data_IF_809662817109
#
_entry.id   IF_809662817109
#
_cell.length_a   1.000
_cell.length_b   1.000
_cell.length_c   1.000
_cell.angle_alpha   90.00
_cell.angle_beta   90.00
_cell.angle_gamma   90.00
#
_symmetry.space_group_name_H-M   'P 1'
#
loop_
_entity.id
_entity.type
_entity.pdbx_description
1 polymer ?
#
# COMPACT_ATOMS: atom_id res chain seq x y z
N UNK A 1 2.28 13.28 17.59
CA UNK A 1 3.57 12.70 18.44
C UNK A 1 4.60 13.13 16.98
N UNK A 2 4.31 13.43 15.91
CA UNK A 2 4.63 14.24 14.88
C UNK A 2 3.87 14.66 14.24
N UNK A 3 2.98 16.28 14.65
CA UNK A 3 2.79 17.22 13.37
C UNK A 3 3.67 17.78 12.84
N UNK A 4 3.35 17.60 11.36
CA UNK A 4 3.44 17.75 10.14
C UNK A 4 4.34 16.96 9.20
N UNK A 5 4.89 15.46 9.79
CA UNK A 5 5.84 14.63 9.36
C UNK A 5 4.78 13.65 8.39
N UNK A 6 5.09 14.09 7.15
CA UNK A 6 4.24 13.19 5.85
C UNK A 6 4.54 11.45 5.87
N UNK A 7 3.57 11.14 5.81
CA UNK A 7 3.36 9.43 5.52
C UNK A 7 2.35 8.97 4.34
N UNK A 8 3.04 7.96 3.60
CA UNK A 8 1.77 7.88 2.35
C UNK A 8 1.07 7.04 3.04
N UNK A 9 -0.45 7.26 2.34
CA UNK A 9 -1.61 6.78 2.86
C UNK A 9 -1.86 5.91 2.52
N UNK A 10 -1.22 5.05 0.96
CA UNK A 10 -1.78 4.05 0.34
C UNK A 10 -0.48 3.63 -0.69
N UNK A 11 -0.51 2.03 -0.41
CA UNK A 11 0.39 1.87 -1.53
C UNK A 11 -0.68 1.63 -3.07
N UNK A 12 0.47 2.11 -3.58
CA UNK A 12 -0.45 2.08 -5.24
C UNK A 12 -0.16 1.25 -6.39
N UNK A 13 -0.38 0.44 -6.81
CA UNK A 13 -0.28 -1.00 -7.41
C UNK A 13 0.27 -0.12 -9.10
N UNK A 14 1.05 -0.76 -10.05
CA UNK A 14 1.05 -0.31 -11.57
C UNK A 14 -0.13 -1.74 -12.25
N UNK A 15 -1.41 -1.31 -12.23
CA UNK A 15 -2.45 -2.50 -12.20
C UNK A 15 -2.05 -3.15 -14.14
N UNK A 16 -1.72 -2.61 -14.93
CA UNK A 16 -1.14 -2.58 -16.31
C UNK A 16 0.20 -3.74 -16.20
N UNK A 17 1.01 -3.41 -15.35
CA UNK A 17 1.72 -4.78 -15.50
C UNK A 17 1.89 -6.07 -14.03
N UNK A 18 1.08 -5.35 -13.54
CA UNK A 18 0.60 -6.79 -12.38
C UNK A 18 0.29 -8.31 -13.04
N UNK A 19 1.04 -9.04 -12.43
CA UNK A 19 1.04 -10.75 -12.10
C UNK A 19 1.43 -11.42 -11.49
N UNK A 20 1.19 -12.17 -11.56
CA UNK A 20 1.40 -13.21 -10.19
C UNK A 20 2.79 -13.90 -9.85
N UNK A 21 3.87 -13.45 -10.97
CA UNK A 21 4.74 -13.52 -10.50
C UNK A 21 5.70 -11.74 -10.66
N UNK A 22 5.57 -10.65 -11.00
CA UNK A 22 5.72 -9.55 -11.10
C UNK A 22 4.69 -8.36 -10.84
N UNK A 23 5.30 -7.28 -9.78
CA UNK A 23 4.48 -6.51 -9.32
C UNK A 23 5.35 -5.19 -9.18
N UNK A 24 5.00 -3.70 -9.66
CA UNK A 24 5.36 -2.51 -9.42
C UNK A 24 4.40 -1.90 -8.33
N UNK A 25 5.15 -1.24 -7.36
CA UNK A 25 4.66 -0.51 -6.39
C UNK A 25 4.80 0.51 -5.93
N UNK A 26 4.15 1.74 -5.88
CA UNK A 26 4.74 2.88 -5.48
C UNK A 26 3.65 3.70 -4.12
N UNK A 27 4.43 4.20 -3.42
CA UNK A 27 4.22 4.82 -2.39
C UNK A 27 4.96 6.39 -1.92
N UNK A 28 3.65 7.53 -2.02
CA UNK A 28 4.63 8.54 -1.87
C UNK A 28 2.88 8.97 -0.94
N UNK A 29 3.56 10.79 -0.26
CA UNK A 29 4.53 11.61 0.10
C UNK A 29 5.74 10.78 1.19
N UNK A 30 6.97 10.86 1.04
CA UNK A 30 7.85 10.45 1.78
C UNK A 30 8.67 11.78 1.99
N UNK A 31 8.62 11.87 3.58
CA UNK A 31 9.91 12.58 3.58
C UNK A 31 11.04 12.16 3.19
N UNK A 32 12.53 13.37 2.91
CA UNK A 32 13.33 13.12 2.20
C UNK A 32 14.56 11.84 3.16
N UNK A 33 14.66 10.96 2.57
CA UNK A 33 15.72 10.30 2.93
C UNK A 33 14.38 8.92 3.55
N UNK A 34 13.92 8.98 3.57
CA UNK A 34 12.33 8.09 4.45
C UNK A 34 12.35 7.40 3.14
N UNK A 35 12.50 7.57 1.56
CA UNK A 35 12.21 6.68 0.54
C UNK A 35 13.25 5.25 0.28
N UNK A 36 14.59 5.97 0.56
CA UNK A 36 15.97 5.06 0.81
C UNK A 36 15.74 4.39 1.85
N UNK A 37 15.45 4.90 2.88
CA UNK A 37 15.51 3.91 4.26
C UNK A 37 14.48 3.13 4.38
N UNK A 38 13.18 3.53 4.25
CA UNK A 38 12.02 2.12 3.72
C UNK A 38 12.26 1.25 2.38
N UNK A 39 12.66 1.87 1.22
CA UNK A 39 12.78 0.60 0.04
C UNK A 39 14.28 0.12 0.52
N UNK A 40 14.97 0.77 1.22
CA UNK A 40 16.65 -0.45 1.64
C UNK A 40 16.14 -1.56 2.44
N UNK A 41 15.39 -1.18 3.71
CA UNK A 41 14.80 -2.49 4.63
C UNK A 41 13.64 -3.58 4.11
N UNK A 42 13.15 -3.11 3.47
CA UNK A 42 11.98 -3.84 2.69
C UNK A 42 12.70 -4.29 0.91
N UNK A 43 13.72 -4.10 1.02
CA UNK A 43 14.23 -5.16 -0.12
C UNK A 43 15.23 -6.20 0.83
N UNK A 44 15.72 -5.80 2.05
CA UNK A 44 16.33 -6.70 2.73
C UNK A 44 15.72 -7.92 2.89
N UNK A 45 14.09 -7.17 3.72
CA UNK A 45 13.21 -8.15 4.19
C UNK A 45 12.90 -9.22 3.08
N UNK A 46 12.48 -8.70 2.06
CA UNK A 46 12.47 -9.37 0.38
C UNK A 46 12.77 -10.45 0.12
N UNK A 47 14.28 -10.36 0.26
CA UNK A 47 15.36 -11.38 -0.45
C UNK A 47 15.91 -12.25 0.44
N UNK A 48 15.17 -12.18 1.79
CA UNK A 48 16.19 -12.70 3.09
C UNK A 48 14.97 -13.43 3.89
N UNK A 49 13.63 -13.01 4.19
CA UNK A 49 13.15 -13.66 5.29
C UNK A 49 11.74 -13.72 4.76
N UNK A 50 11.55 -13.76 3.31
CA UNK A 50 9.95 -14.64 3.09
C UNK A 50 10.22 -15.97 2.79
N UNK A 51 9.09 -16.87 3.43
CA UNK A 51 9.27 -17.93 3.65
C UNK A 51 8.64 -18.65 2.30
N UNK A 52 9.92 -19.87 1.96
CA UNK A 52 9.49 -20.64 0.64
C UNK A 52 9.96 -22.26 0.76
N UNK A 53 9.20 -22.71 0.12
CA UNK A 53 9.68 -24.51 -0.70
C UNK A 53 10.89 -25.07 -1.12
N UNK A 54 11.85 -25.51 -1.18
CA UNK A 54 12.97 -26.06 -1.30
C UNK A 54 13.24 -27.50 -1.25
N UNK A 55 13.89 -27.84 -2.16
CA UNK A 55 14.87 -29.53 -2.26
C UNK A 55 16.26 -29.16 -1.09
N UNK A 56 15.78 -30.23 -0.25
CA UNK A 56 16.78 -30.27 1.14
C UNK A 56 17.63 -31.29 0.90
N UNK A 57 17.21 -32.42 -0.04
CA UNK A 57 18.13 -33.55 -0.23
C UNK A 57 17.27 -34.49 -1.22
N UNK A 58 18.01 -34.99 -2.26
CA UNK A 58 17.94 -36.00 -3.18
C UNK A 58 17.83 -37.39 -3.02
N UNK A 59 17.58 -38.46 -3.39
CA UNK A 59 18.11 -39.88 -3.62
C UNK A 59 17.85 -40.60 -5.08
N UNK A 60 18.83 -40.84 -5.79
CA UNK A 60 18.52 -41.15 -7.15
C UNK A 60 19.00 -42.94 -7.00
N UNK A 61 18.15 -43.64 -7.56
CA UNK A 61 18.55 -45.10 -7.63
C UNK A 61 19.63 -45.35 -7.98
N UNK A 62 20.36 -45.90 -7.29
CA UNK A 62 21.84 -46.61 -8.38
C UNK A 62 22.97 -45.46 -7.99
N UNK A 63 23.00 -44.68 -6.70
CA UNK A 63 23.68 -43.56 -7.07
C UNK A 63 24.26 -43.24 -5.65
N UNK A 64 25.22 -43.21 -5.30
CA UNK A 64 25.61 -43.30 -3.90
C UNK A 64 26.35 -41.59 -3.31
N UNK A 65 26.44 -40.78 -4.58
CA UNK A 65 27.07 -39.76 -4.08
C UNK A 65 26.68 -38.88 -5.63
N UNK A 66 27.26 -37.79 -5.47
CA UNK A 66 26.46 -36.58 -6.33
C UNK A 66 27.32 -36.68 -7.79
N UNK A 67 28.85 -37.31 -7.43
CA UNK A 67 29.42 -37.44 -9.01
C UNK A 67 29.33 -38.61 -9.69
N UNK A 68 28.20 -39.19 -9.28
CA UNK A 68 28.00 -40.72 -10.02
C UNK A 68 27.32 -40.36 -11.23
N UNK A 69 27.93 -41.17 -12.22
CA UNK A 69 27.30 -41.21 -13.79
C UNK A 69 25.70 -42.30 -13.86
N UNK A 70 24.59 -41.74 -14.12
CA UNK A 70 23.51 -42.82 -14.18
C UNK A 70 23.07 -43.00 -15.35
N UNK A 71 23.58 -44.94 -15.57
CA UNK A 71 23.35 -45.70 -16.57
C UNK A 71 21.92 -45.27 -17.40
N UNK A 72 21.82 -45.03 -18.61
CA UNK A 72 20.44 -44.87 -19.43
C UNK A 72 20.69 -43.61 -19.48
N UNK A 73 21.17 -42.39 -18.24
CA UNK A 73 20.33 -41.18 -18.54
C UNK A 73 21.87 -40.47 -19.40
N UNK A 74 21.61 -38.69 -20.01
CA UNK A 74 22.55 -38.10 -20.45
C UNK A 74 23.33 -37.50 -19.57
N UNK A 75 22.46 -37.12 -18.76
CA UNK A 75 22.75 -36.08 -17.46
C UNK A 75 23.50 -36.86 -16.60
N UNK A 76 24.79 -36.05 -15.43
CA UNK A 76 25.37 -36.80 -14.56
C UNK A 76 24.27 -36.44 -13.01
N UNK A 77 24.64 -37.05 -12.18
CA UNK A 77 23.94 -36.67 -10.94
C UNK A 77 23.78 -35.30 -10.16
N UNK A 78 25.00 -34.56 -10.84
CA UNK A 78 25.58 -33.37 -10.59
C UNK A 78 24.45 -32.46 -11.27
N UNK A 79 24.46 -32.78 -12.72
CA UNK A 79 23.39 -31.70 -13.56
C UNK A 79 22.08 -31.79 -12.94
N UNK A 80 21.88 -32.68 -12.69
CA UNK A 80 20.43 -33.37 -12.03
C UNK A 80 20.11 -32.43 -10.92
N UNK A 81 21.05 -32.37 -10.02
CA UNK A 81 20.67 -31.94 -8.78
C UNK A 81 20.74 -30.33 -9.00
N UNK A 82 21.22 -29.89 -9.78
CA UNK A 82 21.55 -28.43 -10.21
C UNK A 82 19.94 -27.97 -11.26
N UNK A 83 19.50 -29.11 -11.87
CA UNK A 83 18.40 -28.52 -12.68
C UNK A 83 16.96 -28.47 -11.68
N UNK A 84 17.03 -29.63 -10.48
CA UNK A 84 16.15 -29.98 -9.70
C UNK A 84 16.12 -28.42 -8.87
N UNK A 85 17.27 -27.90 -8.42
CA UNK A 85 17.60 -26.81 -7.55
C UNK A 85 16.81 -25.23 -8.40
N UNK A 86 16.50 -25.60 -9.89
CA UNK A 86 16.19 -24.42 -10.53
C UNK A 86 14.03 -24.77 -10.50
N UNK A 87 13.78 -25.60 -10.28
CA UNK A 87 12.34 -25.95 -10.15
C UNK A 87 11.81 -24.94 -9.25
N UNK A 88 10.48 -24.08 -9.34
CA UNK A 88 9.76 -23.33 -8.44
C UNK A 88 8.81 -24.18 -7.59
N UNK A 89 8.69 -24.67 -6.39
CA UNK A 89 8.08 -25.60 -5.76
C UNK A 89 6.96 -24.73 -4.52
N UNK A 90 6.10 -25.23 -4.67
CA UNK A 90 5.08 -24.41 -3.19
C UNK A 90 4.79 -25.75 -2.24
N UNK A 91 4.74 -25.78 -1.10
CA UNK A 91 4.38 -26.53 -0.13
C UNK A 91 3.67 -26.18 1.07
N UNK A 92 2.34 -26.40 1.12
CA UNK A 92 1.50 -26.08 1.70
C UNK A 92 1.47 -26.46 3.83
N UNK A 93 1.95 -26.87 4.09
CA UNK A 93 2.57 -27.64 4.96
C UNK A 93 3.85 -27.71 5.58
N UNK A 94 4.07 -27.31 6.92
CA UNK A 94 5.35 -27.54 7.20
C UNK A 94 6.00 -28.09 7.99
N UNK A 95 5.80 -29.43 8.16
CA UNK A 95 6.82 -30.72 7.67
C UNK A 95 7.02 -30.78 5.98
N UNK A 96 8.33 -31.69 7.03
CA UNK A 96 9.17 -31.96 5.65
C UNK A 96 8.46 -33.25 4.90
N UNK A 97 8.23 -33.32 3.27
CA UNK A 97 7.70 -34.03 2.77
C UNK A 97 8.86 -34.70 1.37
N UNK A 98 7.97 -36.12 1.53
CA UNK A 98 9.37 -36.64 0.38
C UNK A 98 8.74 -36.51 -1.02
N UNK A 99 8.94 -36.24 -2.24
CA UNK A 99 8.54 -36.05 -3.62
C UNK A 99 8.88 -37.31 -4.61
N UNK A 100 8.49 -37.65 -5.23
CA UNK A 100 8.73 -38.91 -6.33
C UNK A 100 8.94 -38.30 -7.77
N UNK A 101 9.94 -38.68 -8.25
CA UNK A 101 9.57 -38.40 -10.09
C UNK A 101 10.50 -40.16 -10.31
N UNK A 102 9.17 -41.02 -10.84
CA UNK A 102 9.85 -42.56 -11.62
C UNK A 102 9.42 -42.01 -13.42
N UNK A 103 10.77 -42.23 -14.02
CA UNK A 103 10.20 -42.13 -15.58
C UNK A 103 11.07 -43.78 -16.17
N UNK A 104 10.18 -44.23 -17.14
CA UNK A 104 10.93 -45.44 -17.55
C UNK A 104 10.60 -45.67 -18.90
N UNK A 105 10.37 -44.43 -19.67
CA UNK A 105 10.26 -44.09 -21.16
C UNK A 105 11.35 -43.32 -21.57
N UNK A 106 11.64 -43.29 -23.17
CA UNK A 106 12.82 -43.14 -23.77
C UNK A 106 11.92 -41.45 -23.98
N UNK A 107 12.93 -40.05 -23.49
CA UNK A 107 12.41 -38.81 -23.66
C UNK A 107 12.87 -38.09 -22.86
N UNK A 108 12.77 -36.66 -23.13
CA UNK A 108 12.75 -35.33 -22.04
C UNK A 108 11.83 -35.50 -20.50
N UNK A 109 12.86 -35.47 -19.29
CA UNK A 109 11.75 -35.65 -18.42
C UNK A 109 12.01 -34.36 -17.96
N UNK A 110 10.79 -33.30 -17.94
CA UNK A 110 10.56 -32.06 -17.26
C UNK A 110 9.79 -32.47 -15.40
N UNK A 111 9.96 -31.01 -15.29
CA UNK A 111 9.36 -30.84 -13.89
C UNK A 111 7.69 -31.01 -14.05
N UNK A 112 6.94 -31.50 -15.04
CA UNK A 112 5.85 -31.71 -15.38
C UNK A 112 5.56 -33.54 -14.65
N UNK A 113 6.20 -34.29 -14.62
CA UNK A 113 6.44 -35.51 -14.52
C UNK A 113 7.09 -35.52 -13.35
N UNK A 114 7.05 -34.43 -11.97
CA UNK A 114 7.16 -34.41 -10.46
C UNK A 114 5.71 -34.73 -10.38
N UNK A 115 5.85 -35.72 -9.24
CA UNK A 115 4.62 -36.19 -8.24
C UNK A 115 4.07 -35.21 -7.67
N UNK A 116 2.61 -34.44 -7.98
CA UNK A 116 2.04 -33.43 -7.30
C UNK A 116 0.81 -33.80 -6.26
N UNK A 117 0.23 -32.89 -5.01
CA UNK A 117 -0.75 -33.41 -4.78
C UNK A 117 -1.41 -32.23 -3.76
N UNK A 118 -2.22 -32.88 -2.39
CA UNK A 118 -3.19 -31.40 -2.34
C UNK A 118 -1.64 -30.37 -1.55
N UNK A 119 -0.90 -31.25 -0.71
CA UNK A 119 0.04 -29.98 0.09
C UNK A 119 0.80 -29.59 -1.02
N UNK A 120 1.71 -30.17 -1.58
CA UNK A 120 2.64 -29.62 -2.80
C UNK A 120 2.33 -29.74 -4.28
N UNK A 121 3.31 -28.93 -4.60
CA UNK A 121 2.53 -28.17 -6.16
C UNK A 121 4.21 -27.46 -6.52
N UNK A 122 4.51 -28.42 -8.13
CA UNK A 122 5.61 -27.71 -9.09
C UNK A 122 4.68 -26.45 -9.90
N UNK A 123 5.38 -24.61 -9.53
CA UNK A 123 4.61 -24.02 -9.96
C UNK A 123 5.25 -23.63 -11.37
N UNK A 124 5.84 -24.12 -11.87
CA UNK A 124 6.55 -24.04 -13.65
C UNK A 124 6.68 -25.79 -14.12
N UNK A 125 5.89 -25.97 -14.58
CA UNK A 125 6.08 -27.35 -15.55
C UNK A 125 7.16 -27.84 -16.96
N UNK A 126 7.81 -26.69 -17.13
CA UNK A 126 8.85 -26.48 -18.23
C UNK A 126 10.16 -26.94 -18.12
N UNK A 127 10.55 -26.75 -16.50
CA UNK A 127 11.46 -26.79 -15.94
C UNK A 127 12.38 -28.01 -16.67
N UNK A 128 13.55 -28.12 -17.58
CA UNK A 128 14.33 -29.16 -18.05
C UNK A 128 15.19 -29.91 -16.36
N UNK A 129 14.73 -31.35 -16.59
CA UNK A 129 15.67 -31.91 -15.60
C UNK A 129 16.29 -32.80 -16.34
N UNK A 130 16.00 -34.26 -17.27
CA UNK A 130 16.98 -34.65 -17.47
C UNK A 130 16.43 -35.26 -18.87
N UNK A 131 17.44 -36.18 -19.56
CA UNK A 131 17.00 -37.54 -20.91
C UNK A 131 17.01 -38.19 -20.88
N UNK A 132 16.08 -38.91 -20.68
CA UNK A 132 16.59 -40.75 -20.48
C UNK A 132 16.37 -40.97 -21.94
N UNK A 133 17.36 -42.34 -22.23
CA UNK A 133 17.68 -43.20 -23.35
C UNK A 133 16.99 -44.40 -23.42
N UNK A 134 16.91 -44.98 -24.42
CA UNK A 134 15.95 -45.97 -24.53
C UNK A 134 16.55 -47.24 -23.62
N UNK A 135 15.34 -47.49 -22.86
CA UNK A 135 16.02 -48.87 -21.72
C UNK A 135 16.44 -48.08 -20.62
N UNK A 136 16.46 -46.71 -20.83
CA UNK A 136 16.84 -46.29 -19.32
C UNK A 136 15.86 -45.70 -18.39
N UNK A 137 16.41 -45.95 -16.74
CA UNK A 137 15.46 -45.62 -16.29
C UNK A 137 15.49 -44.38 -15.16
N UNK A 138 14.96 -43.53 -14.62
CA UNK A 138 15.14 -42.59 -13.95
C UNK A 138 14.44 -42.43 -12.49
N UNK A 139 14.80 -42.91 -11.33
CA UNK A 139 13.75 -43.01 -10.27
C UNK A 139 14.78 -41.70 -9.16
N UNK A 140 13.68 -41.09 -8.66
CA UNK A 140 14.25 -39.82 -7.78
C UNK A 140 13.26 -39.47 -6.77
N UNK A 141 13.75 -39.70 -5.68
CA UNK A 141 12.88 -39.50 -4.67
C UNK A 141 13.63 -37.89 -3.75
N UNK A 142 13.13 -37.12 -3.97
CA UNK A 142 13.57 -35.41 -3.48
C UNK A 142 12.57 -35.44 -1.85
N UNK A 143 13.33 -34.81 -1.10
CA UNK A 143 12.71 -34.13 0.47
C UNK A 143 12.87 -32.91 0.04
N UNK A 144 11.10 -32.13 0.27
CA UNK A 144 11.05 -30.68 0.02
C UNK A 144 10.70 -30.19 1.37
N UNK A 145 11.33 -28.83 1.79
CA UNK A 145 10.89 -28.28 2.95
C UNK A 145 10.78 -26.95 2.91
N UNK A 146 9.91 -26.27 3.52
CA UNK A 146 9.95 -24.56 4.11
C UNK A 146 11.14 -24.62 4.55
N UNK A 147 11.31 -23.43 4.43
CA UNK A 147 11.80 -22.66 5.21
C UNK A 147 12.93 -21.22 4.92
N UNK A 148 13.87 -20.16 5.28
CA UNK A 148 13.93 -19.10 4.77
C UNK A 148 15.70 -18.72 4.61
N UNK A 149 15.80 -18.27 3.32
CA UNK A 149 17.13 -17.59 3.07
C UNK A 149 17.72 -18.70 2.10
N UNK A 150 18.64 -18.51 2.71
CA UNK A 150 19.73 -20.24 2.21
C UNK A 150 20.43 -20.77 3.41
N UNK A 151 20.34 -22.27 2.94
CA UNK A 151 21.04 -23.24 3.75
C UNK A 151 21.45 -23.99 2.96
N UNK A 152 23.13 -24.35 3.62
CA UNK A 152 24.03 -25.11 3.60
C UNK A 152 23.88 -26.18 2.99
N UNK A 153 24.25 -27.61 2.28
CA UNK A 153 24.25 -28.89 2.22
C UNK A 153 24.43 -29.59 3.61
N UNK A 154 25.67 -29.07 4.43
CA UNK A 154 25.89 -30.10 5.73
C UNK A 154 24.82 -29.57 6.35
N UNK A 155 23.84 -28.68 6.99
CA UNK A 155 22.97 -28.25 7.70
C UNK A 155 21.61 -28.85 7.36
N UNK A 156 21.49 -29.25 5.80
CA UNK A 156 19.93 -30.34 5.36
C UNK A 156 20.08 -31.42 5.91
N UNK A 157 21.87 -32.35 6.72
CA UNK A 157 21.98 -33.81 6.79
C UNK A 157 21.02 -33.71 8.26
N UNK A 158 19.74 -33.85 8.26
CA UNK A 158 18.95 -34.36 9.62
C UNK A 158 19.58 -35.60 10.01
N UNK A 159 18.88 -36.04 11.14
CA UNK A 159 19.16 -37.27 11.80
C UNK A 159 18.26 -38.15 11.40
N UNK A 160 16.86 -37.75 10.86
CA UNK A 160 16.02 -38.74 10.43
C UNK A 160 16.33 -39.14 8.86
N UNK A 161 17.30 -38.32 8.15
CA UNK A 161 17.64 -38.78 6.58
C UNK A 161 17.45 -40.21 6.47
N UNK A 162 17.09 -40.84 5.79
CA UNK A 162 17.27 -42.28 5.52
C UNK A 162 18.66 -42.38 4.54
N UNK A 163 19.64 -43.63 4.65
CA UNK A 163 20.37 -43.72 4.05
C UNK A 163 20.58 -43.80 2.59
N UNK A 164 21.10 -42.88 1.49
CA UNK A 164 21.29 -43.06 0.85
C UNK A 164 20.97 -41.44 -0.13
N UNK A 165 20.03 -40.86 0.72
CA UNK A 165 19.77 -39.39 0.15
C UNK A 165 21.43 -38.31 0.43
N UNK A 166 21.34 -37.52 -0.77
CA UNK A 166 22.54 -36.66 -0.54
C UNK A 166 21.87 -35.72 -0.35
N UNK A 167 22.32 -34.55 0.82
CA UNK A 167 21.88 -33.50 0.95
C UNK A 167 22.04 -32.51 -0.07
N UNK A 168 21.78 -31.38 -0.06
CA UNK A 168 21.77 -30.36 -0.92
C UNK A 168 21.89 -29.55 -0.35
N UNK A 169 22.43 -27.80 -0.77
CA UNK A 169 22.43 -26.56 -0.38
C UNK A 169 20.75 -26.60 -0.88
N UNK A 170 19.68 -25.63 -0.45
CA UNK A 170 18.49 -25.13 -0.26
C UNK A 170 18.60 -23.75 -0.57
N UNK A 171 17.62 -22.87 -1.69
CA UNK A 171 17.42 -21.73 -1.60
C UNK A 171 16.00 -21.58 -1.31
N UNK A 172 15.57 -20.84 -0.20
CA UNK A 172 14.37 -21.09 0.24
C UNK A 172 13.42 -20.05 -0.24
N UNK A 173 14.09 -19.16 -0.77
CA UNK A 173 13.71 -17.71 -1.33
C UNK A 173 12.45 -16.99 -2.30
N UNK A 174 11.18 -17.11 -2.21
CA UNK A 174 10.27 -16.89 -3.25
C UNK A 174 10.80 -15.84 -4.29
N UNK A 175 11.45 -14.77 -3.69
CA UNK A 175 11.41 -13.75 -3.99
C UNK A 175 12.86 -13.57 -4.97
N UNK A 176 12.87 -13.61 -6.50
CA UNK A 176 14.03 -13.71 -7.29
C UNK A 176 15.08 -12.52 -7.36
N UNK A 177 14.14 -11.42 -7.25
CA UNK A 177 14.70 -9.81 -7.65
C UNK A 177 13.52 -8.77 -6.80
N UNK A 178 14.46 -8.54 -6.51
CA UNK A 178 13.49 -6.74 -5.79
C UNK A 178 14.78 -5.51 -6.36
N UNK A 179 14.11 -4.45 -7.08
CA UNK A 179 14.57 -3.28 -7.45
C UNK A 179 13.78 -2.25 -6.47
N UNK A 180 14.29 -0.97 -6.43
CA UNK A 180 13.49 0.08 -6.05
C UNK A 180 14.51 1.55 -6.65
N UNK A 181 14.02 2.44 -6.93
CA UNK A 181 13.86 3.89 -7.15
C UNK A 181 13.34 4.25 -6.20
N UNK A 182 13.83 6.17 -5.89
CA UNK A 182 13.45 6.87 -5.12
C UNK A 182 13.30 8.14 -6.24
N UNK A 183 12.20 8.61 -6.14
CA UNK A 183 11.78 9.84 -7.33
C UNK A 183 11.45 10.80 -6.13
N UNK A 184 11.62 12.38 -6.94
CA UNK A 184 11.11 13.90 -6.21
C UNK A 184 9.57 13.18 -6.69
N UNK A 185 8.68 13.72 -5.24
CA UNK A 185 7.32 14.15 -4.95
C UNK A 185 6.88 14.96 -5.13
N UNK A 186 5.88 16.19 -5.78
CA UNK A 186 5.12 17.07 -5.75
C UNK A 186 3.61 16.59 -4.91
N UNK A 187 4.11 16.90 -3.77
CA UNK A 187 2.78 17.60 -2.58
C UNK A 187 1.66 18.71 -2.82
N UNK A 188 1.13 18.93 -3.97
CA UNK A 188 0.88 20.46 -3.96
C UNK A 188 1.45 21.51 -4.36
N UNK A 189 2.01 22.57 -3.75
CA UNK A 189 3.25 23.84 -3.83
C UNK A 189 4.33 23.24 -3.42
N UNK A 190 4.54 21.97 -2.75
CA UNK A 190 6.11 21.98 -2.15
C UNK A 190 6.56 20.30 -2.89
N UNK A 191 7.56 20.39 -3.17
CA UNK A 191 8.34 19.72 -4.08
C UNK A 191 9.70 18.66 -3.28
N UNK A 192 9.67 19.10 -2.00
CA UNK A 192 10.89 18.42 -1.11
C UNK A 192 10.79 16.95 -0.67
N UNK A 193 9.46 16.37 -1.13
CA UNK A 193 9.05 15.03 -0.59
C UNK A 193 9.41 14.04 -1.63
N UNK A 194 9.82 12.59 -1.00
CA UNK A 194 10.19 11.23 -2.17
C UNK A 194 8.99 10.42 -2.69
N UNK A 195 9.05 9.92 -3.82
CA UNK A 195 8.45 8.70 -3.98
C UNK A 195 9.28 7.53 -3.95
N UNK A 196 9.21 6.16 -3.17
CA UNK A 196 9.12 5.41 -3.54
C UNK A 196 8.64 4.34 -4.57
N UNK A 197 9.42 3.72 -5.55
CA UNK A 197 9.04 2.87 -6.56
C UNK A 197 9.93 1.57 -5.83
N UNK A 198 9.08 0.28 -6.22
CA UNK A 198 9.62 -0.52 -5.79
C UNK A 198 8.54 -2.04 -7.09
N UNK A 199 9.80 -2.25 -7.24
CA UNK A 199 9.86 -3.64 -8.59
C UNK A 199 10.15 -4.91 -7.98
N UNK A 200 8.89 -5.99 -7.90
CA UNK A 200 9.57 -7.05 -6.97
C UNK A 200 8.72 -8.40 -8.09
N UNK A 201 9.89 -9.10 -8.32
CA UNK A 201 9.70 -10.56 -9.11
C UNK A 201 10.09 -11.54 -7.89
N UNK A 202 8.77 -12.79 -8.67
CA UNK A 202 8.40 -14.11 -7.56
C UNK A 202 8.53 -15.01 -8.58
N UNK A 203 8.98 -16.26 -8.00
CA UNK A 203 8.83 -17.36 -8.40
C UNK A 203 7.00 -18.24 -8.89
N UNK A 204 6.19 -16.95 -7.98
CA UNK A 204 4.62 -17.41 -8.14
C UNK A 204 4.46 -18.45 -7.00
N UNK A 205 5.43 -18.35 -6.14
CA UNK A 205 4.75 -19.52 -4.83
C UNK A 205 4.39 -18.51 -4.12
N UNK A 206 4.47 -17.07 -3.38
CA UNK A 206 3.83 -16.40 -3.57
C UNK A 206 3.77 -14.59 -4.20
N UNK A 207 2.26 -14.21 -4.49
CA UNK A 207 2.45 -12.75 -5.14
C UNK A 207 3.09 -11.72 -4.83
N UNK A 208 3.20 -10.79 -5.62
CA UNK A 208 4.65 -9.56 -5.02
C UNK A 208 3.95 -8.90 -3.98
N UNK A 209 2.62 -8.42 -3.72
CA UNK A 209 1.67 -8.18 -3.04
C UNK A 209 1.90 -8.54 -2.09
N UNK A 210 1.76 -9.69 -1.83
CA UNK A 210 1.34 -10.50 -0.22
C UNK A 210 2.78 -10.48 -0.17
N UNK A 211 4.18 -10.59 -1.06
CA UNK A 211 5.42 -10.20 -0.39
C UNK A 211 5.71 -8.89 0.29
N UNK A 212 5.60 -8.18 -0.43
CA UNK A 212 5.25 -6.65 0.29
C UNK A 212 5.01 -6.59 1.41
N UNK A 213 3.82 -7.05 2.00
CA UNK A 213 2.73 -6.97 2.87
C UNK A 213 3.48 -7.58 4.18
N UNK A 214 4.03 -9.11 3.89
CA UNK A 214 4.64 -10.27 4.97
C UNK A 214 6.07 -9.12 5.03
N UNK A 215 6.58 -8.75 4.41
CA UNK A 215 8.49 -7.85 4.78
C UNK A 215 7.94 -6.96 5.51
N UNK A 216 6.85 -6.02 5.00
CA UNK A 216 6.54 -5.12 5.98
C UNK A 216 6.29 -5.13 7.30
N UNK A 217 5.28 -6.53 7.71
CA UNK A 217 4.64 -6.51 8.69
C UNK A 217 6.36 -7.37 9.80
N UNK A 218 6.93 -8.06 8.77
CA UNK A 218 8.41 -8.69 9.42
C UNK A 218 9.21 -6.91 9.97
N UNK A 219 9.64 -6.08 9.33
CA UNK A 219 9.84 -5.31 9.63
C UNK A 219 9.69 -4.54 10.65
N UNK A 220 8.07 -3.84 10.65
CA UNK A 220 7.56 -3.69 11.84
C UNK A 220 7.30 -4.17 12.93
N UNK A 221 7.55 -5.60 12.90
CA UNK A 221 7.63 -6.63 14.61
C UNK A 221 9.44 -6.22 14.98
N UNK A 222 10.13 -6.21 14.03
CA UNK A 222 11.71 -6.17 14.75
C UNK A 222 11.74 -4.44 15.31
N UNK A 223 11.08 -3.70 14.90
CA UNK A 223 11.15 -2.48 15.32
C UNK A 223 10.53 -2.13 16.65
N UNK A 224 9.45 -2.61 16.82
CA UNK A 224 8.38 -2.45 18.01
C UNK A 224 9.54 -2.78 19.05
N UNK A 225 10.05 -3.65 19.58
CA UNK A 225 11.11 -3.81 20.95
C UNK A 225 11.99 -2.46 20.84
N UNK A 226 12.26 -1.63 19.71
CA UNK A 226 12.95 -0.04 20.09
C UNK A 226 11.85 0.89 20.57
N UNK A 227 10.51 1.05 20.42
CA UNK A 227 9.77 1.63 21.16
C UNK A 227 9.67 1.45 22.65
N UNK A 228 9.90 2.41 23.02
CA UNK A 228 9.95 1.95 24.65
C UNK A 228 8.55 3.05 25.50
N UNK A 229 7.74 3.10 25.19
CA UNK A 229 6.70 3.54 24.88
C UNK A 229 5.33 3.04 24.68
N UNK A 230 3.80 2.96 25.66
CA UNK A 230 2.89 2.34 24.63
C UNK A 230 2.12 3.16 23.91
N UNK A 231 2.45 2.57 22.77
CA UNK A 231 1.72 2.94 21.50
C UNK A 231 0.23 3.39 21.60
N UNK A 232 -0.39 4.75 22.14
CA UNK A 232 -1.66 4.97 22.45
C UNK A 232 -2.08 5.18 20.94
N UNK A 233 -3.10 4.11 20.19
CA UNK A 233 -3.74 4.41 19.50
C UNK A 233 -4.11 5.20 18.71
N UNK A 234 -3.58 5.60 17.46
CA UNK A 234 -3.56 6.89 17.19
C UNK A 234 -4.83 6.99 16.68
N UNK A 235 -5.65 7.89 17.64
CA UNK A 235 -7.17 8.20 16.84
C UNK A 235 -7.23 9.16 15.17
N UNK A 236 -7.87 8.04 14.88
CA UNK A 236 -8.04 8.23 13.61
C UNK A 236 -7.93 9.87 13.40
N UNK A 237 -6.96 10.38 12.71
CA UNK A 237 -7.09 11.82 12.02
C UNK A 237 -8.62 12.26 11.43
N UNK A 238 -9.18 12.46 12.49
CA UNK A 238 -10.39 13.09 11.74
C UNK A 238 -10.30 13.65 11.01
N UNK A 239 -11.22 13.57 9.61
CA UNK A 239 -10.78 13.61 8.18
C UNK A 239 -10.66 15.69 8.23
N UNK A 240 -9.68 16.19 7.75
CA UNK A 240 -9.44 17.40 7.64
C UNK A 240 -10.70 17.81 6.99
N UNK A 241 -11.24 18.36 8.22
CA UNK A 241 -12.75 19.26 8.38
C UNK A 241 -12.32 20.29 6.97
N UNK A 242 -12.76 20.00 5.70
CA UNK A 242 -13.66 21.45 5.07
C UNK A 242 -13.63 22.21 6.32
N UNK A 243 -13.33 23.16 6.89
CA UNK A 243 -14.04 24.09 7.73
C UNK A 243 -15.47 24.35 6.90
N UNK A 244 -16.37 23.86 6.89
CA UNK A 244 -18.45 24.21 6.54
C UNK A 244 -18.10 25.09 7.70
N UNK A 245 -17.88 26.79 7.54
CA UNK A 245 -18.02 27.80 8.34
C UNK A 245 -19.36 27.65 8.68
N UNK A 246 -20.50 26.97 9.28
CA UNK A 246 -22.09 26.74 9.79
C UNK A 246 -22.84 27.85 9.43
N UNK A 247 -22.28 29.17 8.60
CA UNK A 247 -22.99 30.05 8.16
C UNK A 247 -23.23 30.14 6.80
N UNK A 248 -22.07 28.55 5.54
CA UNK A 248 -22.71 28.63 4.64
C UNK A 248 -23.90 27.46 4.31
N UNK A 249 -24.02 26.83 5.54
CA UNK A 249 -25.48 26.02 5.82
C UNK A 249 -26.45 27.02 5.28
N UNK A 250 -26.53 27.89 5.89
CA UNK A 250 -27.76 28.96 5.64
C UNK A 250 -27.56 30.17 4.67
N UNK A 251 -27.29 30.02 4.10
CA UNK A 251 -26.72 31.44 2.57
C UNK A 251 -27.37 30.40 1.81
N UNK A 252 -27.65 29.59 0.74
CA UNK A 252 -28.36 28.26 0.16
C UNK A 252 -29.81 28.18 0.45
N UNK A 253 -30.67 28.71 1.57
CA UNK A 253 -31.75 28.55 1.97
C UNK A 253 -32.58 30.05 1.48
N UNK A 254 -33.73 29.89 1.03
CA UNK A 254 -34.79 30.59 0.49
C UNK A 254 -34.92 31.70 1.54
N UNK A 255 -35.03 32.86 1.11
CA UNK A 255 -35.65 34.22 2.08
C UNK A 255 -37.15 34.02 2.50
N UNK A 256 -38.08 33.16 1.66
CA UNK A 256 -39.31 32.65 2.10
C UNK A 256 -39.16 32.00 3.70
N UNK A 257 -37.85 31.26 3.91
CA UNK A 257 -37.80 30.14 5.28
C UNK A 257 -37.77 31.43 6.64
N UNK A 258 -37.20 32.29 6.17
CA UNK A 258 -37.06 33.89 7.13
C UNK A 258 -38.54 33.88 7.31
N UNK A 259 -38.49 34.07 9.28
CA UNK A 259 -39.94 34.70 9.43
C UNK A 259 -39.99 35.40 9.82
N UNK A 260 -39.74 36.50 8.53
CA UNK A 260 -40.12 37.97 7.91
C UNK A 260 -41.53 38.74 8.16
N UNK A 261 -42.20 39.72 8.60
CA UNK A 261 -43.02 40.48 8.58
C UNK A 261 -43.85 40.59 6.63
N UNK A 262 -45.01 40.54 6.34
CA UNK A 262 -45.49 40.52 5.24
C UNK A 262 -44.67 41.75 4.46
N UNK A 263 -44.83 42.61 5.09
CA UNK A 263 -43.90 43.97 4.74
C UNK A 263 -42.57 43.81 3.87
N UNK A 264 -41.93 43.45 4.86
CA UNK A 264 -40.55 43.02 4.59
C UNK A 264 -40.15 42.05 3.71
N UNK A 265 -40.95 41.06 3.36
CA UNK A 265 -41.14 40.07 2.97
C UNK A 265 -41.24 40.51 1.38
N UNK A 266 -42.34 41.33 0.99
CA UNK A 266 -42.78 41.74 -0.43
C UNK A 266 -41.66 42.63 -0.44
N UNK A 267 -41.02 43.30 -0.01
CA UNK A 267 -40.12 44.51 -0.46
C UNK A 267 -38.85 43.41 -1.02
N UNK A 268 -38.63 42.41 -0.04
CA UNK A 268 -37.46 41.36 -1.18
C UNK A 268 -37.79 41.19 -2.13
N UNK A 269 -39.31 40.50 -2.32
CA UNK A 269 -39.61 39.62 -3.73
C UNK A 269 -39.57 40.98 -4.43
N UNK A 270 -39.88 41.83 -4.33
CA UNK A 270 -40.07 43.11 -5.19
C UNK A 270 -38.50 43.10 -5.70
N UNK A 271 -37.52 43.10 -4.83
CA UNK A 271 -36.03 43.41 -5.10
C UNK A 271 -35.49 42.33 -6.20
N UNK A 272 -36.51 41.68 -6.47
CA UNK A 272 -35.90 40.08 -6.93
C UNK A 272 -34.73 39.52 -6.29
N UNK A 273 -34.42 39.28 -4.52
CA UNK A 273 -34.04 38.52 -4.07
C UNK A 273 -34.48 37.20 -3.41
N UNK A 274 -34.17 36.21 -3.69
CA UNK A 274 -34.86 34.73 -3.81
C UNK A 274 -33.75 34.13 -2.28
N UNK A 275 -33.12 33.85 -2.60
CA UNK A 275 -31.97 33.44 -1.75
C UNK A 275 -30.94 34.69 -0.47
N UNK A 276 -30.75 33.82 0.68
CA UNK A 276 -30.26 34.77 1.31
C UNK A 276 -28.67 35.07 1.13
N UNK A 277 -28.15 34.40 0.34
CA UNK A 277 -27.04 34.64 -0.41
C UNK A 277 -26.44 36.00 -1.25
N UNK A 278 -27.63 36.24 -1.99
CA UNK A 278 -28.12 37.28 -2.48
C UNK A 278 -28.09 38.35 -1.32
N UNK A 279 -28.92 38.38 -0.47
CA UNK A 279 -29.44 38.91 0.55
C UNK A 279 -28.61 40.42 1.26
N UNK A 280 -27.56 38.95 1.74
CA UNK A 280 -26.15 39.40 2.18
C UNK A 280 -25.19 39.93 1.81
N UNK A 281 -25.11 40.14 0.42
CA UNK A 281 -24.03 41.16 -0.16
C UNK A 281 -24.40 42.07 -0.59
N UNK A 282 -25.80 42.72 -0.07
CA UNK A 282 -26.49 43.71 -0.75
C UNK A 282 -25.95 44.67 0.62
N UNK A 283 -25.78 46.35 0.23
CA UNK A 283 -25.04 46.94 1.63
C UNK A 283 -26.56 47.63 2.43
N UNK A 284 -26.20 47.89 3.67
CA UNK A 284 -27.72 48.63 3.95
C UNK A 284 -28.41 49.94 3.19
N UNK A 285 -27.47 50.86 2.40
CA UNK A 285 -27.68 51.70 1.56
C UNK A 285 -28.43 51.17 0.41
N UNK A 286 -27.89 49.91 0.08
CA UNK A 286 -29.26 49.35 -1.08
C UNK A 286 -30.31 49.62 -0.72
N UNK A 287 -30.09 48.46 -0.08
CA UNK A 287 -31.96 48.31 0.57
C UNK A 287 -32.64 49.42 1.12
N UNK A 288 -32.37 50.23 1.39
CA UNK A 288 -32.82 51.56 1.51
C UNK A 288 -33.27 52.35 0.35
N UNK A 289 -32.75 52.03 -0.57
CA UNK A 289 -33.14 52.66 -1.99
C UNK A 289 -34.14 52.02 -2.76
N UNK A 290 -33.98 51.03 -2.36
CA UNK A 290 -35.50 49.68 -2.92
C UNK A 290 -36.76 50.80 -2.47
N UNK A 291 -37.85 50.74 -3.58
CA UNK A 291 -39.65 50.81 -3.50
C UNK A 291 -39.93 50.50 -1.95
N UNK A 292 -40.55 51.01 -1.24
CA UNK A 292 -41.37 50.84 -0.01
C UNK A 292 -40.69 50.11 0.87
N UNK A 293 -38.87 49.93 1.30
CA UNK A 293 -38.25 49.41 2.48
C UNK A 293 -37.95 50.62 3.41
N UNK A 294 -38.52 50.27 4.38
CA UNK A 294 -38.54 51.30 6.03
C UNK A 294 -37.33 50.92 6.69
N UNK A 295 -37.25 51.72 7.64
CA UNK A 295 -35.61 51.62 8.84
C UNK A 295 -36.49 50.76 9.69
N UNK A 296 -37.73 50.19 9.44
CA UNK A 296 -38.23 49.03 10.55
C UNK A 296 -37.91 47.90 10.02
N UNK A 297 -38.35 47.31 8.99
CA UNK A 297 -37.87 46.19 7.92
C UNK A 297 -36.06 46.02 7.85
N UNK A 298 -35.64 46.94 7.75
CA UNK A 298 -34.19 46.96 7.95
C UNK A 298 -33.81 46.10 9.21
N UNK A 299 -34.26 46.91 10.57
CA UNK A 299 -33.64 46.14 11.82
C UNK A 299 -34.21 45.44 11.76
N UNK A 300 -35.49 44.64 11.03
CA UNK A 300 -35.84 43.53 11.45
C UNK A 300 -34.95 42.14 10.34
N UNK A 301 -34.75 42.79 9.33
CA UNK A 301 -33.77 41.76 8.48
C UNK A 301 -32.23 41.55 9.02
N UNK A 302 -31.72 42.83 9.90
CA UNK A 302 -30.52 42.85 10.20
C UNK A 302 -30.51 41.89 11.96
N UNK A 303 -32.01 41.76 12.87
CA UNK A 303 -32.01 41.02 13.46
C UNK A 303 -31.73 39.44 13.29
N UNK A 304 -32.78 39.25 12.52
CA UNK A 304 -32.53 37.94 11.99
C UNK A 304 -31.35 37.10 11.51
N UNK A 305 -31.01 38.07 10.84
CA UNK A 305 -29.16 37.91 10.30
C UNK A 305 -28.47 37.70 11.45
N UNK A 306 -28.58 38.39 11.96
CA UNK A 306 -27.48 38.60 12.91
C UNK A 306 -27.67 36.87 14.01
N UNK A 307 -28.66 37.13 14.51
CA UNK A 307 -29.25 35.72 15.13
C UNK A 307 -28.34 34.16 14.39
N UNK A 308 -28.51 34.27 12.84
CA UNK A 308 -27.67 33.61 12.00
C UNK A 308 -26.08 33.74 11.77
N UNK A 309 -25.65 34.60 12.23
CA UNK A 309 -24.12 35.31 12.54
C UNK A 309 -23.57 35.90 11.03
N UNK A 310 -24.64 36.23 10.31
CA UNK A 310 -24.82 36.66 9.04
C UNK A 310 -24.79 38.05 9.06
N UNK A 311 -24.20 39.34 8.23
CA UNK A 311 -24.60 40.41 7.73
C UNK A 311 -24.85 41.10 6.56
N UNK A 312 -25.29 42.25 6.60
CA UNK A 312 -25.32 43.10 5.54
C UNK A 312 -23.96 43.44 4.64
N UNK A 313 -23.66 43.41 3.49
CA UNK A 313 -22.46 43.69 2.77
C UNK A 313 -21.35 42.75 3.21
N UNK A 314 -21.66 41.72 2.97
CA UNK A 314 -20.68 40.44 2.82
C UNK A 314 -20.32 40.35 1.66
N UNK A 315 -18.98 39.62 1.26
CA UNK A 315 -18.37 39.66 0.05
C UNK A 315 -17.58 37.93 0.17
N UNK A 316 -18.31 37.63 -0.91
CA UNK A 316 -17.71 36.28 -1.02
C UNK A 316 -16.73 36.18 -2.60
N UNK A 317 -16.07 34.80 -2.00
CA UNK A 317 -14.99 34.27 -3.32
C UNK A 317 -15.78 33.68 -4.53
N UNK A 318 -14.68 32.99 -5.13
CA UNK A 318 -14.78 32.33 -6.42
C UNK A 318 -15.67 31.38 -5.89
N UNK A 319 -14.79 30.84 -5.05
CA UNK A 319 -15.45 29.28 -4.42
C UNK A 319 -16.53 29.61 -3.44
N UNK A 320 -17.21 30.32 -3.29
CA UNK A 320 -18.19 30.37 -2.03
C UNK A 320 -17.59 30.91 -0.64
N UNK A 321 -16.65 31.63 -0.71
CA UNK A 321 -16.06 31.56 1.20
C UNK A 321 -16.71 33.10 1.17
N UNK A 322 -16.93 33.07 2.53
CA UNK A 322 -17.28 34.74 3.16
C UNK A 322 -15.64 35.33 3.57
N UNK A 323 -15.25 36.13 2.70
CA UNK A 323 -14.56 37.55 2.41
C UNK A 323 -14.37 38.66 3.84
N UNK A 324 -15.52 38.69 3.97
CA UNK A 324 -15.84 39.92 5.04
C UNK A 324 -17.19 39.71 5.74
N UNK A 325 -17.50 39.86 7.11
CA UNK A 325 -16.38 40.46 7.89
C UNK A 325 -15.87 38.74 8.18
N UNK A 326 -14.46 38.90 8.55
CA UNK A 326 -13.87 37.41 8.99
C UNK A 326 -14.83 36.74 10.19
N UNK A 327 -14.48 35.26 10.09
CA UNK A 327 -14.52 34.93 11.82
C UNK A 327 -14.38 35.28 12.90
N UNK A 328 -15.32 35.61 14.10
CA UNK A 328 -15.00 36.35 15.24
C UNK A 328 -13.65 35.36 15.54
N UNK A 329 -13.02 34.27 15.11
CA UNK A 329 -12.13 33.91 15.60
C UNK A 329 -10.54 34.20 14.48
N UNK A 330 -10.37 35.06 13.82
CA UNK A 330 -9.82 35.51 13.43
C UNK A 330 -9.17 37.15 13.61
N UNK A 331 -10.37 37.63 14.28
CA UNK A 331 -9.31 38.91 15.13
C UNK A 331 -8.24 38.73 15.55
N UNK A 332 -6.83 38.79 15.27
CA UNK A 332 -5.71 38.90 15.86
C UNK A 332 -5.65 39.77 16.61
N UNK A 333 -5.18 39.52 18.06
CA UNK A 333 -5.03 40.65 19.14
C UNK A 333 -4.46 41.60 18.25
N UNK A 334 -4.48 42.88 19.47
CA UNK A 334 -3.79 44.22 18.73
C UNK A 334 -2.08 44.05 18.54
N UNK A 335 -1.60 44.50 17.38
CA UNK A 335 -0.12 44.70 17.63
C UNK A 335 0.46 46.00 18.74
N UNK A 336 1.36 45.78 19.37
CA UNK A 336 1.60 46.55 20.55
C UNK A 336 2.40 48.05 19.96
N UNK A 337 1.90 48.10 18.38
CA UNK A 337 2.07 50.13 18.40
C UNK A 337 1.17 50.51 18.38
N UNK A 338 0.33 49.94 18.80
CA UNK A 338 -1.01 51.04 18.72
C UNK A 338 -1.55 51.68 20.38
N UNK A 339 -0.70 51.11 21.65
CA UNK A 339 -0.63 51.52 22.89
C UNK A 339 0.05 52.63 23.39
N UNK A 340 1.38 53.29 22.03
CA UNK A 340 1.80 54.41 22.28
C UNK A 340 1.20 55.71 21.67
N UNK A 341 0.15 56.01 22.79
CA UNK A 341 -0.74 57.12 22.01
C UNK A 341 -2.06 57.35 23.22
N UNK A 342 -1.61 57.42 24.30
CA UNK A 342 -2.27 58.09 25.42
C UNK A 342 -2.02 58.79 26.28
#
# INVERSE_FOLDING_TARGET
>A
MWKGFQKPKRLAAELESLTDKYGKFSAQPFERGWGTTVGNSLRRALLSSIEGAAITAVKIEGVLHEFSSIPGVVEDATDIILNLKQVPLKLNHDLPKTIYVNVENPGVVTSAMIEEDADFAVLDKNVYIATVNEGGKLQLEMRVKNGRGYVAADRNFDEDLPIGYIPVDSVHSPVRKVNYSVEAARLGQMTDYEKLAMEVWTNGAITPQDAIGLASKLVKDHMSIFINFEEQPELAEAPIESYNDPRVEHLDRSVEELELSVRSYNCLKNANIQTIRELVQKSENEMLKTKNFGRKSLNEIKEILHKMGLGLGMKFDEHGRIIWPPLPSQTAPPTPEETAGL
#
